data_IF_583881259161
#
_entry.id   IF_583881259161
#
_cell.length_a   1.000
_cell.length_b   1.000
_cell.length_c   1.000
_cell.angle_alpha   90.00
_cell.angle_beta   90.00
_cell.angle_gamma   90.00
#
_symmetry.space_group_name_H-M   'P 1'
#
loop_
_entity.id
_entity.type
_entity.pdbx_description
1 polymer ?
#
# COMPACT_ATOMS: atom_id res chain seq x y z
N UNK A 1 -9.43 5.64 2.61
CA UNK A 1 -9.05 7.24 2.50
C UNK A 1 -8.35 6.99 4.53
N UNK A 2 -8.94 6.56 5.22
CA UNK A 2 -8.82 6.85 6.71
C UNK A 2 -7.40 7.21 7.09
N UNK A 3 -6.12 6.90 6.62
CA UNK A 3 -4.88 6.46 6.76
C UNK A 3 -3.99 7.91 5.94
N UNK A 4 -4.79 8.44 5.11
CA UNK A 4 -4.45 9.13 4.05
C UNK A 4 -3.31 8.92 2.98
N UNK A 5 -3.28 7.62 2.86
CA UNK A 5 -2.46 7.18 1.93
C UNK A 5 -3.87 6.36 0.42
N UNK A 6 -3.64 7.24 -1.12
CA UNK A 6 -4.12 6.89 -2.13
C UNK A 6 -3.20 5.61 -2.49
N UNK A 7 -3.46 4.54 -3.13
CA UNK A 7 -2.78 3.84 -3.34
C UNK A 7 -3.44 3.34 -4.91
N UNK A 8 -3.06 2.08 -5.93
CA UNK A 8 -3.25 1.62 -6.78
C UNK A 8 -3.26 0.12 -6.68
N UNK A 9 -4.26 -0.67 -6.21
CA UNK A 9 -4.72 -1.97 -5.80
C UNK A 9 -4.70 -2.67 -6.91
N UNK A 10 -4.49 -3.93 -6.64
CA UNK A 10 -4.86 -4.94 -8.30
C UNK A 10 -4.76 -6.64 -7.20
N UNK A 11 -5.72 -7.30 -7.78
CA UNK A 11 -5.67 -8.56 -7.71
C UNK A 11 -5.16 -9.28 -8.99
N UNK A 12 -4.99 -10.81 -8.74
CA UNK A 12 -4.71 -11.61 -10.26
C UNK A 12 -2.74 -11.34 -10.27
N UNK A 13 -2.24 -11.29 -9.25
CA UNK A 13 -0.22 -10.76 -9.91
C UNK A 13 0.21 -11.99 -10.24
N UNK A 14 0.02 -13.26 -9.48
CA UNK A 14 0.69 -14.48 -9.91
C UNK A 14 -0.05 -14.98 -11.05
N UNK A 15 -1.34 -15.37 -11.53
CA UNK A 15 -1.51 -16.39 -12.73
C UNK A 15 -3.22 -15.53 -13.34
N UNK A 16 -3.09 -14.41 -12.61
CA UNK A 16 -4.62 -14.01 -12.91
C UNK A 16 -5.83 -14.09 -12.36
N UNK A 17 -5.80 -14.34 -11.46
CA UNK A 17 -6.50 -14.43 -10.48
C UNK A 17 -6.49 -14.69 -8.84
N UNK A 18 -5.12 -15.03 -8.39
CA UNK A 18 -4.66 -15.14 -7.18
C UNK A 18 -3.44 -14.11 -7.10
N UNK A 19 -3.21 -13.60 -5.99
CA UNK A 19 -2.14 -12.66 -5.71
C UNK A 19 -2.41 -11.17 -5.97
N UNK A 20 -2.62 -10.14 -4.44
CA UNK A 20 -2.10 -8.96 -4.27
C UNK A 20 -1.34 -8.45 -4.85
N UNK A 21 -1.36 -7.52 -5.02
CA UNK A 21 -0.42 -6.21 -5.33
C UNK A 21 -0.89 -5.05 -4.65
N UNK A 22 -0.03 -3.93 -4.08
CA UNK A 22 -0.40 -2.39 -4.35
C UNK A 22 0.83 -1.86 -5.16
N UNK A 23 0.50 -0.75 -5.98
CA UNK A 23 1.76 0.00 -6.77
C UNK A 23 1.32 1.66 -6.28
N UNK A 24 2.61 1.71 -5.57
CA UNK A 24 2.65 3.44 -5.28
C UNK A 24 3.42 4.32 -6.52
N UNK A 25 2.76 5.21 -6.72
CA UNK A 25 3.48 6.55 -7.58
C UNK A 25 3.87 7.71 -6.92
N UNK A 26 4.44 8.11 -6.24
CA UNK A 26 5.25 9.49 -5.76
C UNK A 26 5.40 10.24 -6.39
N UNK A 27 5.30 11.07 -7.18
CA UNK A 27 5.91 12.39 -7.63
C UNK A 27 7.63 12.38 -7.64
N UNK A 28 8.11 13.13 -8.54
CA UNK A 28 9.68 12.77 -9.01
C UNK A 28 10.09 14.30 -7.55
N UNK A 29 9.11 14.89 -6.72
CA UNK A 29 9.55 16.30 -6.55
C UNK A 29 9.30 15.89 -4.70
N UNK A 30 9.40 14.31 -4.42
CA UNK A 30 9.15 13.84 -3.36
C UNK A 30 10.01 13.83 -2.39
N UNK A 31 9.97 13.88 -0.77
CA UNK A 31 11.15 14.12 0.00
C UNK A 31 11.32 12.93 0.89
N UNK A 32 12.41 12.91 1.46
CA UNK A 32 12.51 11.17 2.64
C UNK A 32 11.53 11.51 3.56
N UNK A 33 10.81 12.52 4.05
CA UNK A 33 10.07 12.42 4.91
C UNK A 33 8.59 12.25 4.27
N UNK A 34 8.64 12.89 3.52
CA UNK A 34 6.84 12.15 2.59
C UNK A 34 7.44 10.35 2.51
N UNK A 35 8.28 10.05 1.70
CA UNK A 35 8.72 8.47 1.89
C UNK A 35 8.21 7.77 2.79
N UNK A 36 9.03 8.42 4.37
CA UNK A 36 8.50 7.93 5.63
C UNK A 36 7.01 7.82 5.82
N UNK A 37 6.57 8.96 5.44
CA UNK A 37 4.89 8.80 5.66
C UNK A 37 4.29 8.08 5.19
N UNK A 38 4.53 7.72 3.55
CA UNK A 38 3.85 6.62 2.58
C UNK A 38 3.77 5.24 3.41
N UNK A 39 5.05 4.79 3.63
CA UNK A 39 5.48 4.02 4.43
C UNK A 39 4.87 3.10 5.61
N UNK A 40 5.10 4.13 6.65
CA UNK A 40 4.37 4.09 7.75
C UNK A 40 2.77 4.34 7.67
N UNK A 41 1.96 4.50 7.00
CA UNK A 41 0.71 4.72 6.54
C UNK A 41 0.15 3.07 5.66
N UNK A 42 1.24 2.61 4.66
CA UNK A 42 1.00 1.28 4.22
C UNK A 42 1.19 0.84 5.20
N UNK A 43 2.17 0.61 5.96
CA UNK A 43 2.60 -0.44 7.11
C UNK A 43 1.37 -0.65 8.20
N UNK A 44 0.48 0.41 8.27
CA UNK A 44 -0.51 0.31 9.35
C UNK A 44 -1.62 -0.24 8.77
N UNK A 45 -1.64 -0.49 7.15
CA UNK A 45 -3.05 -0.30 6.35
C UNK A 45 -2.55 -1.90 6.43
N UNK A 46 -2.00 -2.25 6.00
CA UNK A 46 -1.84 -3.70 5.75
C UNK A 46 -1.51 -4.74 7.20
N UNK A 47 -1.04 -3.92 7.98
CA UNK A 47 -1.26 -4.84 9.76
C UNK A 47 -2.70 -5.16 10.22
N UNK A 48 -3.57 -4.09 9.76
CA UNK A 48 -5.18 -4.06 10.04
C UNK A 48 -5.61 -4.72 9.44
N UNK A 49 -5.22 -4.91 7.73
CA UNK A 49 -6.10 -5.61 6.45
C UNK A 49 -6.03 -7.51 7.25
N UNK A 50 -4.39 -7.51 7.53
CA UNK A 50 -4.00 -9.29 7.81
C UNK A 50 -4.39 -9.40 9.48
N UNK A 51 -4.85 -8.19 10.20
CA UNK A 51 -4.81 -9.38 11.76
C UNK A 51 -5.93 -9.76 11.82
N UNK A 52 -6.59 -10.27 11.17
CA UNK A 52 -8.10 -10.53 10.79
C UNK A 52 -7.93 -12.40 10.31
N UNK A 53 -6.73 -12.29 9.94
CA UNK A 53 -6.60 -13.76 9.26
C UNK A 53 -6.23 -14.69 9.89
N UNK A 54 -5.51 -14.29 11.08
CA UNK A 54 -5.22 -15.37 12.32
C UNK A 54 -6.29 -16.25 13.01
#
# INVERSE_FOLDING_TARGET
MARGLMVYPMGGTIDGKTGDHVLLAPPFIVTDRDIDTIVERLGDAIDMAVAGLA
#
